data_IF_950422557136
#
_entry.id   IF_950422557136
#
_cell.length_a   1.000
_cell.length_b   1.000
_cell.length_c   1.000
_cell.angle_alpha   90.00
_cell.angle_beta   90.00
_cell.angle_gamma   90.00
#
_symmetry.space_group_name_H-M   'P 1'
#
loop_
_entity.id
_entity.type
_entity.pdbx_description
1 polymer ?
#
# COMPACT_ATOMS: atom_id res chain seq x y z
N UNK A 1 11.51 -51.54 12.47
CA UNK A 1 11.52 -51.70 10.82
C UNK A 1 10.45 -51.81 10.35
N UNK A 2 9.39 -51.81 9.71
CA UNK A 2 8.43 -51.76 9.09
C UNK A 2 8.17 -50.25 8.12
N UNK A 3 8.35 -50.95 6.59
CA UNK A 3 8.55 -49.86 5.51
C UNK A 3 7.46 -48.40 5.80
N UNK A 4 7.78 -46.99 5.53
CA UNK A 4 6.72 -46.15 4.68
C UNK A 4 7.61 -45.58 3.65
N UNK A 5 8.04 -46.35 2.87
CA UNK A 5 8.78 -45.61 1.74
C UNK A 5 6.92 -45.43 0.35
N UNK A 6 7.15 -44.19 0.01
CA UNK A 6 6.36 -44.02 -1.05
C UNK A 6 4.87 -43.04 -0.76
N UNK A 7 4.92 -41.92 -0.48
CA UNK A 7 4.02 -41.06 -0.95
C UNK A 7 4.94 -40.48 -2.12
N UNK A 8 4.79 -40.21 -3.57
CA UNK A 8 5.39 -39.46 -4.46
C UNK A 8 4.91 -37.83 -4.16
N UNK A 9 5.98 -37.71 -4.93
CA UNK A 9 5.80 -36.16 -5.82
C UNK A 9 4.75 -36.40 -6.69
N UNK A 10 3.62 -35.42 -6.57
CA UNK A 10 2.83 -34.89 -7.66
C UNK A 10 1.67 -33.95 -6.85
N UNK A 11 1.70 -32.82 -7.87
CA UNK A 11 0.17 -32.30 -8.01
C UNK A 11 -0.05 -31.92 -5.92
N UNK A 12 -0.56 -30.54 -6.04
CA UNK A 12 -0.79 -29.56 -7.29
C UNK A 12 0.16 -28.29 -6.64
N UNK A 13 0.53 -27.52 -7.59
CA UNK A 13 0.92 -26.13 -7.58
C UNK A 13 -0.41 -25.76 -6.99
N UNK A 14 0.04 -24.21 -5.89
CA UNK A 14 -1.04 -23.78 -5.20
C UNK A 14 -1.13 -22.74 -6.85
N UNK A 15 -1.84 -22.57 -7.89
CA UNK A 15 -2.32 -22.33 -9.06
C UNK A 15 -3.45 -21.54 -7.53
N UNK A 16 -2.85 -20.70 -7.18
CA UNK A 16 -3.58 -19.75 -6.68
C UNK A 16 -4.68 -19.55 -8.10
N UNK A 17 -5.99 -19.75 -8.32
CA UNK A 17 -6.81 -19.54 -9.29
C UNK A 17 -7.16 -18.48 -8.39
N UNK A 18 -7.01 -17.11 -9.17
CA UNK A 18 -7.36 -15.91 -9.69
C UNK A 18 -8.81 -16.45 -10.52
N UNK A 19 -9.71 -16.57 -9.33
CA UNK A 19 -10.88 -16.32 -10.31
C UNK A 19 -11.80 -15.50 -10.37
N UNK A 20 -11.10 -14.75 -11.39
CA UNK A 20 -11.20 -13.58 -12.13
C UNK A 20 -12.09 -12.49 -11.24
N UNK A 21 -12.06 -12.15 -9.92
CA UNK A 21 -12.76 -11.05 -8.93
C UNK A 21 -12.83 -9.59 -9.98
N UNK A 22 -13.87 -10.10 -10.57
CA UNK A 22 -14.27 -8.80 -11.50
C UNK A 22 -14.28 -7.71 -10.14
N UNK A 23 -13.26 -6.67 -10.57
CA UNK A 23 -13.29 -5.30 -9.96
C UNK A 23 -14.14 -4.65 -10.10
N UNK A 24 -15.51 -4.44 -9.10
CA UNK A 24 -16.41 -3.66 -10.11
C UNK A 24 -15.96 -2.36 -9.38
N UNK A 25 -15.37 -1.68 -10.77
CA UNK A 25 -15.42 -0.37 -10.30
C UNK A 25 -16.45 0.53 -11.35
N UNK A 26 -17.39 1.66 -10.88
CA UNK A 26 -18.09 2.06 -11.29
C UNK A 26 -18.26 2.12 -12.90
N UNK A 27 -18.78 2.48 -13.52
CA UNK A 27 -18.58 3.00 -14.87
C UNK A 27 -18.17 4.56 -15.42
N UNK A 28 -18.68 5.10 -14.70
CA UNK A 28 -18.35 6.66 -14.95
C UNK A 28 -17.25 6.75 -13.86
N UNK A 29 -16.07 6.10 -13.34
CA UNK A 29 -14.74 5.99 -12.50
C UNK A 29 -14.09 5.70 -13.87
N UNK A 30 -12.93 7.04 -13.36
CA UNK A 30 -11.74 6.90 -14.54
C UNK A 30 -10.46 5.54 -13.58
N UNK A 31 -10.67 4.37 -14.28
CA UNK A 31 -9.66 3.62 -13.90
C UNK A 31 -8.71 3.46 -14.53
N UNK A 32 -7.12 3.20 -13.73
CA UNK A 32 -6.05 3.11 -14.05
C UNK A 32 -5.72 1.84 -14.48
N UNK A 33 -5.04 1.08 -15.56
CA UNK A 33 -4.94 -0.23 -15.00
C UNK A 33 -3.18 -0.41 -15.49
N UNK A 34 -3.18 -1.56 -14.78
CA UNK A 34 -2.08 -1.96 -14.61
C UNK A 34 -1.47 -2.93 -15.91
N UNK A 35 -0.30 -2.41 -16.31
CA UNK A 35 0.22 -3.11 -17.70
C UNK A 35 0.50 -4.38 -17.82
N UNK A 36 1.70 -4.58 -16.33
CA UNK A 36 1.69 -6.34 -16.25
C UNK A 36 0.75 -7.20 -15.95
N UNK A 37 -0.16 -6.67 -14.88
CA UNK A 37 -0.50 -7.89 -14.16
C UNK A 37 -2.42 -7.69 -14.43
N UNK A 38 -2.86 -6.16 -15.32
CA UNK A 38 -4.13 -6.00 -16.09
C UNK A 38 -5.40 -5.99 -14.89
N UNK A 39 -4.56 -5.33 -13.59
CA UNK A 39 -5.24 -5.18 -12.46
C UNK A 39 -5.87 -3.53 -12.55
N UNK A 40 -7.03 -3.16 -12.25
CA UNK A 40 -7.57 -1.75 -12.42
C UNK A 40 -7.74 -1.40 -10.97
N UNK A 41 -7.39 0.10 -10.77
CA UNK A 41 -7.37 0.81 -9.87
C UNK A 41 -7.93 1.84 -9.93
N UNK A 42 -8.41 2.32 -8.56
CA UNK A 42 -9.38 4.00 -8.91
C UNK A 42 -8.28 4.92 -8.61
N UNK A 43 -6.94 4.85 -8.85
CA UNK A 43 -5.90 6.31 -8.18
C UNK A 43 -4.81 6.04 -9.01
N UNK A 44 -4.24 7.02 -9.73
CA UNK A 44 -2.74 6.81 -10.64
C UNK A 44 -1.81 6.52 -9.25
N UNK A 45 -1.96 7.27 -8.38
CA UNK A 45 -0.63 6.76 -7.35
C UNK A 45 -1.43 5.75 -6.31
N UNK A 46 -2.03 4.76 -6.36
CA UNK A 46 -2.29 3.49 -6.18
C UNK A 46 -1.52 2.68 -7.38
N UNK A 47 -1.54 2.62 -8.02
CA UNK A 47 -1.62 2.03 -9.70
C UNK A 47 0.16 1.86 -9.33
N UNK A 48 0.91 3.40 -9.15
CA UNK A 48 2.39 3.71 -9.00
C UNK A 48 3.20 2.71 -7.84
N UNK A 49 2.35 3.06 -6.71
CA UNK A 49 2.41 2.27 -5.76
C UNK A 49 2.67 0.38 -5.66
N UNK A 50 1.59 0.07 -6.73
CA UNK A 50 1.25 -1.38 -7.15
C UNK A 50 2.73 -1.82 -7.81
N UNK A 51 2.83 -1.16 -8.87
CA UNK A 51 4.21 -1.26 -9.68
C UNK A 51 5.57 -0.92 -8.79
N UNK A 52 5.47 -0.28 -8.23
CA UNK A 52 6.95 -0.96 -7.52
C UNK A 52 6.84 -2.08 -6.20
N UNK A 53 5.96 -1.95 -5.86
CA UNK A 53 5.83 -3.31 -5.08
C UNK A 53 5.69 -4.84 -5.38
N UNK A 54 5.13 -4.65 -6.68
CA UNK A 54 4.73 -6.03 -7.11
C UNK A 54 5.33 -6.26 -8.53
N UNK A 55 5.94 -5.32 -9.19
CA UNK A 55 6.70 -5.50 -10.42
C UNK A 55 8.53 -4.71 -10.08
N UNK A 56 8.43 -4.55 -9.61
CA UNK A 56 9.92 -4.27 -8.84
C UNK A 56 11.44 -4.30 -9.99
N UNK A 57 11.39 -5.54 -10.81
CA UNK A 57 12.22 -5.80 -11.58
C UNK A 57 11.98 -5.53 -13.09
N UNK A 58 10.56 -4.69 -13.54
CA UNK A 58 10.10 -4.56 -14.52
C UNK A 58 9.75 -3.17 -14.93
N UNK A 59 9.87 -2.40 -14.12
CA UNK A 59 10.01 -1.17 -14.31
C UNK A 59 10.72 -0.43 -14.93
N UNK A 60 10.60 0.70 -15.79
CA UNK A 60 11.35 1.58 -16.27
C UNK A 60 11.57 2.61 -15.35
N UNK A 61 12.50 3.83 -15.56
CA UNK A 61 12.96 4.97 -14.86
C UNK A 61 11.79 5.98 -14.16
N UNK A 62 11.35 6.56 -15.48
CA UNK A 62 9.98 7.26 -15.50
C UNK A 62 8.89 6.32 -14.44
N UNK A 63 8.48 5.20 -14.49
CA UNK A 63 7.20 4.52 -13.30
C UNK A 63 8.34 4.68 -12.40
N UNK A 64 9.48 4.32 -11.57
CA UNK A 64 10.46 4.12 -10.96
C UNK A 64 10.39 5.38 -10.07
N UNK A 65 10.41 6.67 -10.96
CA UNK A 65 10.07 8.24 -10.29
C UNK A 65 8.76 8.53 -9.92
N UNK A 66 7.39 8.06 -10.69
CA UNK A 66 6.27 7.89 -10.50
C UNK A 66 6.04 7.35 -9.26
N UNK A 67 6.42 6.05 -9.17
CA UNK A 67 6.47 5.23 -7.57
C UNK A 67 6.82 6.41 -6.40
N UNK A 68 8.24 6.52 -6.87
CA UNK A 68 9.02 7.57 -5.33
C UNK A 68 8.27 8.81 -5.12
N UNK A 69 7.66 9.50 -6.09
CA UNK A 69 6.55 10.52 -6.10
C UNK A 69 5.26 10.10 -5.59
N UNK A 70 4.52 9.03 -5.87
CA UNK A 70 3.43 8.53 -5.23
C UNK A 70 3.68 8.10 -3.51
N UNK A 71 4.93 7.84 -3.36
CA UNK A 71 5.05 7.24 -1.96
C UNK A 71 5.54 8.52 -0.69
N UNK A 72 6.20 9.39 -1.57
CA UNK A 72 6.41 10.79 -1.28
C UNK A 72 5.23 11.15 -0.95
N UNK A 73 4.01 11.48 -1.60
CA UNK A 73 2.69 12.15 -0.88
C UNK A 73 2.20 11.15 -0.02
N UNK A 74 2.19 10.00 -0.07
CA UNK A 74 1.80 9.32 0.96
C UNK A 74 2.74 9.82 2.81
N UNK A 75 3.69 9.63 2.36
CA UNK A 75 4.91 10.11 3.44
C UNK A 75 4.49 11.52 4.33
N UNK A 76 4.19 12.70 3.35
CA UNK A 76 3.51 14.10 3.36
C UNK A 76 2.60 13.83 4.06
N UNK A 77 1.57 13.44 3.82
CA UNK A 77 0.28 13.15 4.09
C UNK A 77 0.43 12.72 6.03
N UNK A 78 1.28 11.33 6.27
CA UNK A 78 1.13 11.34 7.70
C UNK A 78 2.55 11.78 8.56
N UNK A 79 3.11 12.51 8.09
CA UNK A 79 4.34 13.24 8.24
C UNK A 79 3.26 14.74 9.38
N UNK A 80 2.74 14.91 7.93
CA UNK A 80 1.87 16.59 9.01
C UNK A 80 0.35 16.10 9.97
N UNK A 81 -0.24 15.09 9.82
CA UNK A 81 -0.96 15.01 10.70
C UNK A 81 0.10 14.59 11.92
N UNK A 82 1.40 13.50 11.87
CA UNK A 82 2.42 13.52 13.28
C UNK A 82 2.26 14.74 14.16
N UNK A 83 3.27 15.87 12.84
CA UNK A 83 3.38 17.48 13.75
C UNK A 83 2.70 17.85 14.23
N UNK A 84 0.90 18.14 13.96
CA UNK A 84 0.19 17.99 14.16
C UNK A 84 -1.03 17.72 15.55
N UNK A 85 -0.48 16.83 15.50
CA UNK A 85 -1.07 15.92 17.00
C UNK A 85 -0.18 15.87 17.73
N UNK A 86 1.16 15.88 17.84
CA UNK A 86 2.57 16.57 18.67
C UNK A 86 2.58 17.77 19.16
N UNK A 87 1.69 18.90 17.94
CA UNK A 87 1.75 19.96 18.49
C UNK A 87 0.52 20.16 19.56
N UNK A 88 -0.83 19.71 19.29
CA UNK A 88 -1.68 19.80 20.14
C UNK A 88 -1.57 19.00 21.15
N UNK A 89 -0.45 18.33 21.26
CA UNK A 89 -0.70 17.65 23.03
C UNK A 89 0.54 18.69 23.24
N UNK A 90 1.48 19.27 22.76
CA UNK A 90 2.30 20.29 23.67
C UNK A 90 1.75 21.37 23.81
N UNK A 91 0.61 22.20 23.07
CA UNK A 91 -0.15 22.79 23.51
C UNK A 91 -1.12 22.65 24.59
N UNK A 92 -1.89 21.80 24.47
CA UNK A 92 -2.70 20.93 25.66
C UNK A 92 -1.84 20.95 26.98
N UNK A 93 -0.87 20.43 27.04
CA UNK A 93 0.21 20.59 28.01
C UNK A 93 0.93 21.54 28.55
N UNK A 94 1.13 22.82 27.66
CA UNK A 94 1.33 23.50 28.29
C UNK A 94 -0.11 24.86 29.13
N UNK A 95 -0.59 24.68 27.98
CA UNK A 95 -2.13 25.48 29.15
C UNK A 95 -2.31 24.65 29.99
N UNK A 96 -2.24 23.50 30.61
CA UNK A 96 -2.52 22.52 31.60
C UNK A 96 -1.04 23.02 32.89
N UNK A 97 -0.35 23.65 32.10
CA UNK A 97 0.70 23.94 33.05
C UNK A 97 0.54 25.13 33.55
N UNK A 98 0.33 26.24 32.35
CA UNK A 98 -0.13 27.64 32.99
C UNK A 98 -1.47 27.89 33.94
N UNK A 99 -2.60 26.95 33.78
CA UNK A 99 -3.51 26.68 34.69
C UNK A 99 -2.64 26.83 35.79
N UNK A 100 -2.02 25.51 36.32
CA UNK A 100 -1.53 24.97 37.56
C UNK A 100 -0.49 25.72 38.01
N UNK A 101 0.06 27.05 37.25
CA UNK A 101 1.11 27.68 37.61
C UNK A 101 0.39 29.16 38.23
N UNK A 102 -0.94 29.22 37.19
CA UNK A 102 -1.70 30.34 38.00
C UNK A 102 -2.81 29.79 39.47
N UNK A 103 -2.51 28.97 39.78
CA UNK A 103 -3.63 28.32 40.91
C UNK A 103 -3.12 28.21 41.78
#
# INVERSE_FOLDING_TARGET
MTDTATQTAADTAATSTDDGAAYDVPADATAYTCSYCGRPFARESWLALHRGLAHPNELDDEEVEAFRAAHDEEEESLSAFRLQALGALVLIYFGFLMVYALV
#
